data_IF_484824118278
#
_entry.id   IF_484824118278
#
_cell.length_a   1.000
_cell.length_b   1.000
_cell.length_c   1.000
_cell.angle_alpha   90.00
_cell.angle_beta   90.00
_cell.angle_gamma   90.00
#
_symmetry.space_group_name_H-M   'P 1'
#
loop_
_entity.id
_entity.type
_entity.pdbx_description
1 polymer ?
#
# COMPACT_ATOMS: atom_id res chain seq x y z
N UNK A 1 12.63 -10.61 -27.03
CA UNK A 1 11.09 -9.87 -27.52
C UNK A 1 9.88 -10.40 -26.36
N UNK A 2 9.74 -11.44 -26.37
CA UNK A 2 8.82 -11.95 -24.91
C UNK A 2 8.88 -11.70 -24.00
N UNK A 3 10.17 -11.52 -23.12
CA UNK A 3 10.30 -10.85 -21.55
C UNK A 3 9.60 -9.24 -21.82
N UNK A 4 10.20 -8.40 -22.59
CA UNK A 4 9.42 -7.03 -22.68
C UNK A 4 8.34 -6.74 -22.94
N UNK A 5 7.66 -7.91 -23.87
CA UNK A 5 5.75 -8.12 -23.91
C UNK A 5 5.15 -7.82 -22.74
N UNK A 6 5.62 -9.20 -22.07
CA UNK A 6 5.04 -9.53 -20.80
C UNK A 6 5.73 -8.26 -19.38
N UNK A 7 6.50 -7.44 -19.56
CA UNK A 7 6.94 -6.67 -18.73
C UNK A 7 5.86 -5.60 -18.84
N UNK A 8 5.72 -5.26 -20.22
CA UNK A 8 4.74 -3.76 -20.63
C UNK A 8 3.10 -4.52 -20.39
N UNK A 9 2.76 -5.56 -20.35
CA UNK A 9 1.59 -5.94 -20.50
C UNK A 9 1.60 -6.13 -18.03
N UNK A 10 2.33 -6.32 -17.61
CA UNK A 10 2.17 -6.24 -16.46
C UNK A 10 2.17 -4.60 -15.66
N UNK A 11 3.32 -3.99 -16.68
CA UNK A 11 2.31 -2.58 -16.22
C UNK A 11 1.14 -1.97 -16.68
N UNK A 12 0.99 -2.68 -18.27
CA UNK A 12 -0.70 -2.28 -18.39
C UNK A 12 -1.65 -2.97 -17.28
N UNK A 13 -1.31 -4.07 -16.23
CA UNK A 13 -2.39 -4.60 -15.60
C UNK A 13 -2.17 -3.36 -14.02
N UNK A 14 -1.01 -2.83 -13.98
CA UNK A 14 -1.15 -1.94 -12.98
C UNK A 14 -2.00 -1.01 -13.03
N UNK A 15 -1.78 -0.09 -14.22
CA UNK A 15 -2.86 0.83 -14.48
C UNK A 15 -4.11 0.63 -14.30
N UNK A 16 -3.98 -0.53 -15.03
CA UNK A 16 -6.02 -1.08 -14.93
C UNK A 16 -6.57 -1.50 -13.75
N UNK A 17 -6.01 -2.05 -12.96
CA UNK A 17 -6.12 -2.29 -12.14
C UNK A 17 -6.10 -1.20 -10.92
N UNK A 18 -5.31 -0.47 -10.69
CA UNK A 18 -5.58 0.58 -10.09
C UNK A 18 -6.22 1.71 -10.47
N UNK A 19 -6.74 2.01 -11.77
CA UNK A 19 -7.73 2.90 -12.02
C UNK A 19 -9.16 1.93 -11.31
N UNK A 20 -9.34 0.95 -11.73
CA UNK A 20 -10.64 0.34 -11.38
C UNK A 20 -10.21 -0.29 -10.18
N UNK A 21 -9.88 -0.03 -8.95
CA UNK A 21 -9.64 0.02 -7.68
C UNK A 21 -10.69 1.61 -7.47
N UNK A 22 -9.60 2.44 -7.76
CA UNK A 22 -10.14 3.89 -7.38
C UNK A 22 -11.19 4.31 -7.60
N UNK A 23 -12.15 3.63 -9.12
CA UNK A 23 -13.45 3.69 -8.97
C UNK A 23 -14.44 2.44 -8.28
N UNK A 24 -13.84 1.80 -8.13
CA UNK A 24 -14.65 0.80 -6.85
C UNK A 24 -14.92 1.93 -5.32
N UNK A 25 -14.12 1.99 -5.01
CA UNK A 25 -13.69 2.91 -4.10
C UNK A 25 -14.98 4.13 -4.15
N UNK A 26 -14.00 4.83 -4.96
CA UNK A 26 -15.49 6.29 -4.96
C UNK A 26 -16.73 5.83 -5.15
N UNK A 27 -16.69 4.47 -5.66
CA UNK A 27 -18.30 3.95 -5.83
C UNK A 27 -19.17 3.46 -4.54
N UNK A 28 -18.45 3.50 -3.62
CA UNK A 28 -18.55 2.54 -2.24
C UNK A 28 -18.14 1.08 -2.68
N UNK A 29 -18.21 0.37 -3.32
CA UNK A 29 -18.59 -0.80 -3.99
C UNK A 29 -17.05 -1.98 -3.86
N UNK A 30 -16.21 -1.04 -2.84
CA UNK A 30 -15.05 -1.99 -3.06
C UNK A 30 -15.36 -2.83 -1.92
N UNK A 31 -15.17 -4.39 -2.14
CA UNK A 31 -15.43 -5.06 -0.82
C UNK A 31 -13.77 -6.01 -0.48
N UNK A 32 -13.81 -6.31 0.59
CA UNK A 32 -12.33 -6.67 1.19
C UNK A 32 -12.14 -7.76 -0.02
N UNK A 33 -12.78 -9.31 -0.66
CA UNK A 33 -12.59 -9.98 -0.76
C UNK A 33 -12.12 -9.87 -2.39
N UNK A 34 -12.77 -8.82 -2.90
CA UNK A 34 -12.10 -8.50 -4.40
C UNK A 34 -10.89 -7.89 -4.17
N UNK A 35 -10.33 -6.76 -2.94
CA UNK A 35 -9.11 -6.64 -2.86
C UNK A 35 -8.12 -7.98 -2.70
N UNK A 36 -8.40 -9.19 -1.50
CA UNK A 36 -7.80 -10.49 -2.34
C UNK A 36 -7.22 -11.03 -3.50
N UNK A 37 -8.67 -10.82 -4.18
CA UNK A 37 -8.51 -11.43 -5.55
C UNK A 37 -7.29 -10.74 -6.23
N UNK A 38 -6.86 -9.25 -6.30
CA UNK A 38 -5.80 -8.37 -6.53
C UNK A 38 -4.83 -8.87 -6.25
N UNK A 39 -5.08 -8.97 -4.76
CA UNK A 39 -3.32 -9.18 -4.10
C UNK A 39 -2.90 -10.69 -5.09
N UNK A 40 -3.85 -11.65 -4.74
CA UNK A 40 -3.21 -13.13 -5.14
C UNK A 40 -2.59 -12.80 -6.85
N UNK A 41 -3.59 -12.47 -7.75
CA UNK A 41 -3.17 -11.67 -8.80
C UNK A 41 -1.91 -11.21 -8.89
N UNK A 42 -1.94 -10.15 -8.43
CA UNK A 42 -0.29 -9.80 -8.43
C UNK A 42 0.79 -9.87 -7.64
N UNK A 43 0.30 -11.00 -7.22
CA UNK A 43 1.52 -11.78 -6.09
C UNK A 43 2.26 -13.05 -7.04
N UNK A 44 1.32 -13.38 -7.96
CA UNK A 44 1.58 -14.31 -9.18
C UNK A 44 2.05 -13.52 -10.58
N UNK A 45 2.00 -12.69 -10.89
CA UNK A 45 2.13 -11.47 -11.73
C UNK A 45 3.71 -11.11 -11.31
N UNK A 46 4.19 -10.36 -9.71
CA UNK A 46 5.46 -10.51 -9.61
C UNK A 46 6.17 -11.93 -9.49
N UNK A 47 6.03 -13.12 -9.13
CA UNK A 47 6.57 -14.25 -9.31
C UNK A 47 6.58 -14.75 -10.84
N UNK A 48 5.85 -14.77 -11.75
CA UNK A 48 5.91 -15.26 -13.08
C UNK A 48 6.82 -14.07 -14.17
N UNK A 49 6.45 -12.69 -14.12
CA UNK A 49 7.65 -11.94 -15.19
C UNK A 49 7.94 -10.50 -14.15
N UNK A 50 7.85 -10.68 -13.19
CA UNK A 50 9.00 -9.53 -11.84
C UNK A 50 8.24 -8.17 -12.52
N UNK A 51 6.86 -7.88 -12.46
CA UNK A 51 6.18 -6.70 -12.76
C UNK A 51 4.98 -6.71 -12.10
N UNK A 52 4.35 -5.69 -11.78
CA UNK A 52 4.82 -4.47 -11.97
C UNK A 52 5.76 -4.65 -10.51
N UNK A 53 6.90 -3.91 -11.31
CA UNK A 53 8.39 -4.13 -9.77
C UNK A 53 8.65 -2.34 -9.76
N UNK A 54 7.58 -1.65 -9.31
CA UNK A 54 8.46 -0.30 -9.66
C UNK A 54 9.28 0.63 -8.57
N UNK A 55 9.76 -0.32 -7.43
CA UNK A 55 11.15 0.31 -6.41
C UNK A 55 12.14 -0.27 -7.67
N UNK A 56 12.19 -1.56 -8.27
CA UNK A 56 13.38 -1.57 -9.21
C UNK A 56 13.35 -0.96 -10.30
N UNK A 57 12.24 -0.90 -10.90
CA UNK A 57 12.58 0.07 -11.99
C UNK A 57 12.58 1.42 -11.55
N UNK A 58 12.62 2.19 -10.73
CA UNK A 58 13.25 3.36 -10.41
C UNK A 58 14.58 3.50 -9.98
N UNK A 59 15.10 2.22 -9.17
CA UNK A 59 16.65 2.14 -9.19
C UNK A 59 17.60 1.66 -10.76
N UNK A 60 16.81 1.12 -11.62
CA UNK A 60 17.38 1.28 -12.49
C UNK A 60 17.41 2.15 -13.72
N UNK A 61 16.11 3.24 -13.31
CA UNK A 61 16.32 4.28 -13.71
C UNK A 61 17.12 5.26 -13.15
N UNK A 62 17.44 5.46 -11.94
CA UNK A 62 18.97 6.05 -11.27
C UNK A 62 20.01 5.92 -11.53
N UNK A 63 20.68 4.30 -11.90
CA UNK A 63 21.48 3.72 -12.53
C UNK A 63 21.98 4.20 -14.07
N UNK A 64 20.64 4.76 -15.02
CA UNK A 64 20.94 4.81 -15.87
C UNK A 64 21.00 3.16 -16.89
N UNK A 65 20.62 2.14 -16.38
CA UNK A 65 21.04 0.98 -17.20
C UNK A 65 19.94 0.33 -18.19
N UNK A 66 19.77 1.37 -19.38
CA UNK A 66 18.77 0.96 -20.15
C UNK A 66 18.59 -0.56 -20.54
N UNK A 67 19.63 -1.67 -20.54
CA UNK A 67 19.44 -2.62 -21.43
C UNK A 67 18.95 -3.48 -20.55
N UNK A 68 18.71 -3.65 -18.85
CA UNK A 68 17.96 -3.82 -17.61
C UNK A 68 16.22 -3.70 -17.49
N UNK A 69 15.93 -2.60 -17.98
CA UNK A 69 14.78 -1.33 -18.48
C UNK A 69 13.61 -2.51 -19.20
N UNK A 70 14.43 -2.89 -20.16
CA UNK A 70 13.15 -3.39 -21.40
C UNK A 70 12.48 -2.29 -22.12
N UNK A 71 12.27 -1.21 -21.79
CA UNK A 71 11.65 -0.20 -22.41
C UNK A 71 12.47 1.06 -22.55
N UNK A 72 12.10 1.87 -22.93
CA UNK A 72 12.98 3.44 -23.58
C UNK A 72 12.84 3.47 -21.71
N UNK A 73 14.22 4.42 -21.59
CA UNK A 73 13.90 5.84 -20.17
C UNK A 73 13.12 6.75 -20.07
N UNK A 74 12.43 7.21 -21.14
CA UNK A 74 11.46 8.41 -21.09
C UNK A 74 9.94 7.51 -20.83
N UNK A 75 10.03 6.56 -21.67
CA UNK A 75 9.06 5.98 -21.48
C UNK A 75 8.44 4.99 -19.36
N UNK A 76 9.98 4.41 -18.68
CA UNK A 76 9.68 3.98 -17.88
C UNK A 76 9.67 5.66 -16.79
N UNK A 77 10.16 6.49 -16.92
CA UNK A 77 10.13 7.50 -16.70
C UNK A 77 8.76 8.30 -16.23
N UNK A 78 8.25 8.18 -17.58
CA UNK A 78 6.59 8.64 -17.85
C UNK A 78 5.63 7.80 -16.06
N UNK A 79 5.90 6.72 -17.08
CA UNK A 79 5.61 5.24 -15.99
C UNK A 79 5.18 5.71 -14.63
N UNK A 80 6.59 5.49 -13.88
CA UNK A 80 6.58 6.23 -12.79
C UNK A 80 6.28 7.62 -12.38
N UNK A 81 6.19 8.93 -13.29
CA UNK A 81 5.34 9.73 -12.77
C UNK A 81 3.95 9.82 -12.89
N UNK A 82 3.33 8.87 -13.79
CA UNK A 82 2.25 8.59 -13.97
C UNK A 82 1.76 7.43 -12.30
N UNK A 83 2.31 7.27 -11.62
CA UNK A 83 1.79 6.19 -10.49
C UNK A 83 2.16 7.22 -9.41
N UNK A 84 3.01 8.15 -9.53
CA UNK A 84 2.75 9.23 -8.32
C UNK A 84 1.75 10.28 -8.56
N UNK A 85 1.47 10.71 -9.71
CA UNK A 85 0.34 11.69 -10.25
C UNK A 85 -0.63 10.59 -9.21
N UNK A 86 -1.13 9.37 -9.99
CA UNK A 86 -2.47 8.66 -9.44
C UNK A 86 -2.19 8.39 -7.71
N UNK A 87 -0.99 8.48 -7.37
CA UNK A 87 -0.81 8.73 -5.11
C UNK A 87 -1.16 9.60 -4.84
N UNK A 88 -0.63 10.98 -5.76
CA UNK A 88 -1.39 12.28 -5.54
C UNK A 88 -2.88 12.41 -5.41
N UNK A 89 -3.22 12.13 -6.65
CA UNK A 89 -5.20 11.99 -6.78
C UNK A 89 -5.66 11.36 -5.67
N UNK A 90 -5.31 10.23 -5.62
CA UNK A 90 -6.28 8.83 -5.16
C UNK A 90 -5.61 7.88 -3.90
N UNK A 91 -4.65 8.56 -3.17
CA UNK A 91 -3.71 7.72 -2.14
C UNK A 91 -3.02 6.78 -3.14
N UNK A 92 -2.41 5.53 -2.03
CA UNK A 92 -1.43 4.60 -2.60
C UNK A 92 -2.47 3.02 -3.03
N UNK A 93 -3.15 3.46 -3.55
CA UNK A 93 -3.89 2.33 -3.65
C UNK A 93 -2.99 1.13 -4.37
N UNK A 94 -2.51 1.67 -5.48
CA UNK A 94 -1.18 1.19 -6.08
C UNK A 94 -0.40 -0.20 -5.18
N UNK A 95 0.18 0.92 -4.71
CA UNK A 95 1.02 -0.24 -3.65
C UNK A 95 0.30 -0.91 -2.47
N UNK A 96 -1.20 -0.63 -2.55
CA UNK A 96 -2.23 -1.64 -1.68
C UNK A 96 -2.38 -2.78 -2.19
N UNK A 97 -2.64 -2.91 -3.69
CA UNK A 97 -3.17 -4.34 -4.22
C UNK A 97 -2.20 -4.57 -5.46
N UNK A 98 -2.04 -3.91 -6.18
CA UNK A 98 -1.62 -3.94 -7.76
C UNK A 98 -0.02 -4.10 -7.72
N UNK A 99 1.10 -3.48 -6.60
CA UNK A 99 2.07 -4.06 -6.67
C UNK A 99 2.53 -5.28 -5.53
N UNK A 100 3.44 -6.17 -6.25
CA UNK A 100 3.57 -7.45 -5.75
C UNK A 100 4.30 -7.66 -4.77
N UNK A 101 5.14 -6.50 -4.31
CA UNK A 101 6.16 -6.55 -2.70
C UNK A 101 5.08 -6.30 -1.59
N UNK A 102 4.16 -5.43 -1.83
CA UNK A 102 2.64 -4.69 -1.50
C UNK A 102 1.92 -5.72 -1.34
N UNK A 103 1.50 -7.22 -2.04
CA UNK A 103 0.73 -7.93 -2.15
C UNK A 103 1.11 -8.94 -1.03
N UNK A 104 2.58 -9.30 -1.22
CA UNK A 104 3.03 -10.91 -0.51
C UNK A 104 2.91 -10.20 1.01
N UNK A 105 3.55 -9.35 1.12
CA UNK A 105 3.48 -8.88 2.99
C UNK A 105 1.86 -8.59 3.37
N UNK A 106 1.07 -7.97 1.99
CA UNK A 106 -0.29 -7.38 3.11
C UNK A 106 -1.10 -8.97 3.36
N UNK A 107 -0.59 -10.40 1.81
CA UNK A 107 -0.85 -11.59 2.73
C UNK A 107 -0.33 -12.59 3.84
N UNK A 108 1.07 -12.49 3.78
CA UNK A 108 1.44 -12.73 4.96
C UNK A 108 1.11 -11.48 6.19
N UNK A 109 0.54 -10.84 6.75
CA UNK A 109 0.37 -10.12 7.56
C UNK A 109 -1.17 -11.00 7.86
N UNK A 110 -2.38 -11.58 7.01
CA UNK A 110 -3.50 -11.69 7.35
C UNK A 110 -3.31 -13.22 7.94
N UNK A 111 -1.93 -13.99 7.78
CA UNK A 111 -1.82 -15.11 9.08
C UNK A 111 -1.87 -14.83 10.40
N UNK A 112 -2.45 -15.62 11.22
CA UNK A 112 -2.63 -15.62 12.98
C UNK A 112 -1.39 -15.34 13.06
N UNK A 113 -1.20 -14.40 14.21
CA UNK A 113 -0.42 -14.04 15.09
C UNK A 113 -0.13 -13.10 15.90
N UNK A 114 1.03 -12.99 16.94
CA UNK A 114 0.73 -11.43 17.82
C UNK A 114 1.49 -10.04 16.96
N UNK A 115 0.10 -9.66 16.12
CA UNK A 115 0.77 -8.14 15.69
C UNK A 115 1.14 -6.92 16.36
N UNK A 116 2.34 -6.70 16.14
CA UNK A 116 3.20 -5.56 16.33
C UNK A 116 2.86 -3.74 15.69
N UNK A 117 2.16 -3.32 16.47
CA UNK A 117 1.81 -2.09 15.91
C UNK A 117 2.86 -1.04 16.09
N UNK A 118 3.58 -0.25 15.03
CA UNK A 118 4.24 0.60 15.00
C UNK A 118 3.80 1.63 14.68
N UNK A 119 3.81 2.47 15.98
CA UNK A 119 2.87 3.52 15.71
C UNK A 119 3.92 5.09 15.97
N UNK A 120 4.77 4.53 16.40
CA UNK A 120 5.53 6.38 16.18
C UNK A 120 5.59 6.95 15.03
N UNK A 121 5.20 7.56 14.09
CA UNK A 121 5.08 7.86 12.95
C UNK A 121 6.75 9.18 12.72
N UNK A 122 7.01 9.53 13.20
CA UNK A 122 8.13 10.26 13.14
C UNK A 122 9.34 9.35 13.05
N UNK A 123 9.28 8.54 13.63
CA UNK A 123 10.76 7.66 13.28
C UNK A 123 10.38 6.86 12.30
N UNK A 124 8.90 6.47 11.97
CA UNK A 124 9.10 5.69 10.39
C UNK A 124 9.09 6.88 9.12
N UNK A 125 8.86 7.81 9.70
CA UNK A 125 9.03 9.13 8.66
C UNK A 125 10.66 9.40 8.48
N UNK A 126 11.07 9.47 9.47
CA UNK A 126 12.69 9.72 9.52
C UNK A 126 13.31 8.89 9.01
N UNK A 127 13.22 7.30 9.39
CA UNK A 127 13.86 6.17 8.89
C UNK A 127 13.23 6.33 7.15
N UNK A 128 12.44 6.73 6.55
CA UNK A 128 12.12 6.09 4.95
C UNK A 128 12.52 7.21 4.51
N UNK A 129 12.81 8.73 4.72
CA UNK A 129 13.10 9.55 4.11
C UNK A 129 14.99 9.49 4.58
N UNK A 130 15.50 9.34 4.90
CA UNK A 130 16.62 8.84 5.45
C UNK A 130 17.18 7.75 4.45
N UNK A 131 16.42 6.97 4.34
CA UNK A 131 16.31 5.51 3.32
C UNK A 131 16.57 6.26 2.17
N UNK A 132 15.23 6.78 1.60
CA UNK A 132 15.45 7.51 0.42
C UNK A 132 16.60 7.70 -0.03
N UNK A 133 16.95 9.26 0.74
CA UNK A 133 18.24 10.04 0.30
C UNK A 133 19.49 9.29 0.35
N UNK A 134 19.67 8.06 1.31
CA UNK A 134 20.74 7.38 0.83
C UNK A 134 21.09 6.45 -0.06
N UNK A 135 19.24 6.21 -0.76
CA UNK A 135 19.28 4.91 -1.99
C UNK A 135 19.70 6.47 -2.84
N UNK A 136 18.97 7.37 -3.09
CA UNK A 136 19.35 8.46 -4.34
C UNK A 136 21.29 8.19 -4.42
N UNK A 137 21.67 8.86 -3.39
CA UNK A 137 23.02 9.30 -3.04
C UNK A 137 23.48 7.90 -3.41
N UNK A 138 23.79 7.28 -3.46
CA UNK A 138 24.10 5.39 -3.66
C UNK A 138 24.25 5.23 -5.06
N UNK A 139 22.68 5.36 -5.55
CA UNK A 139 22.47 5.02 -6.66
C UNK A 139 22.99 6.13 -7.66
N UNK A 140 22.62 7.35 -7.64
CA UNK A 140 23.21 8.49 -8.37
C UNK A 140 24.82 8.46 -8.11
N UNK A 141 24.96 8.48 -7.61
CA UNK A 141 26.51 9.09 -6.93
C UNK A 141 27.88 7.73 -7.11
N UNK A 142 27.26 6.93 -6.84
CA UNK A 142 28.25 5.23 -6.39
C UNK A 142 28.03 4.42 -7.64
N UNK A 143 26.70 4.55 -8.69
CA UNK A 143 26.18 3.76 -9.06
C UNK A 143 25.86 2.26 -7.94
N UNK A 144 25.33 2.08 -6.94
CA UNK A 144 25.33 0.89 -6.07
C UNK A 144 24.20 0.38 -6.24
N UNK A 145 23.20 -0.22 -6.42
CA UNK A 145 22.12 -0.98 -7.12
C UNK A 145 21.61 -0.97 -5.18
N UNK A 146 20.82 -0.51 -4.44
CA UNK A 146 20.49 -0.61 -2.60
C UNK A 146 19.77 -2.31 -3.06
N UNK A 147 18.86 -1.87 -3.36
CA UNK A 147 17.61 -2.83 -3.63
C UNK A 147 18.31 -4.21 -4.21
N UNK A 148 19.63 -5.27 -5.04
CA UNK A 148 20.07 -6.08 -4.54
C UNK A 148 20.38 -6.35 -3.45
N UNK A 149 21.07 -6.13 -2.55
CA UNK A 149 21.14 -6.42 -1.00
C UNK A 149 20.32 -6.66 -0.20
N UNK A 150 18.98 -5.92 -0.62
CA UNK A 150 18.12 -6.73 0.09
C UNK A 150 17.30 -7.46 -0.46
N UNK A 151 17.54 -8.36 -1.50
CA UNK A 151 17.39 -9.38 -2.38
C UNK A 151 16.30 -9.36 -2.43
N UNK A 152 15.74 -8.27 -3.00
CA UNK A 152 14.14 -7.93 -4.07
C UNK A 152 13.78 -9.20 -5.33
N UNK A 153 15.15 -8.97 -5.92
CA UNK A 153 14.98 -9.81 -7.43
C UNK A 153 15.30 -11.06 -6.80
N UNK A 154 16.13 -12.07 -6.01
CA UNK A 154 16.31 -12.92 -5.65
C UNK A 154 15.27 -13.85 -5.38
N UNK A 155 14.69 -13.08 -4.59
CA UNK A 155 13.88 -13.86 -4.13
C UNK A 155 12.45 -13.90 -5.10
N UNK A 156 11.92 -13.23 -5.97
CA UNK A 156 10.86 -13.17 -6.84
C UNK A 156 11.21 -13.88 -8.13
N UNK A 157 12.65 -14.27 -8.77
CA UNK A 157 13.52 -15.03 -9.29
C UNK A 157 13.87 -16.44 -8.92
N UNK A 158 13.20 -16.57 -7.38
CA UNK A 158 13.32 -18.00 -6.67
C UNK A 158 15.04 -18.23 -6.67
N UNK A 159 15.43 -17.37 -6.94
CA UNK A 159 17.02 -17.68 -6.67
C UNK A 159 17.90 -17.83 -5.21
N UNK A 160 17.26 -19.20 -4.51
CA UNK A 160 17.52 -19.75 -3.47
C UNK A 160 19.08 -19.99 -3.25
N UNK A 161 20.02 -20.12 -4.20
CA UNK A 161 21.25 -20.13 -3.55
C UNK A 161 22.24 -18.90 -3.57
N UNK A 162 21.02 -17.10 -4.28
CA UNK A 162 22.23 -16.12 -3.77
C UNK A 162 22.01 -16.03 -2.02
N UNK A 163 22.46 -15.54 -1.90
CA UNK A 163 23.03 -14.76 -0.29
C UNK A 163 22.00 -14.26 0.30
N UNK A 164 21.55 -12.67 -0.87
CA UNK A 164 20.50 -11.97 -0.51
C UNK A 164 19.03 -12.16 -0.41
N UNK A 165 18.63 -13.77 -1.25
CA UNK A 165 17.48 -14.20 -1.19
C UNK A 165 17.17 -14.69 0.55
N UNK A 166 17.85 -15.07 1.52
CA UNK A 166 17.87 -14.76 2.82
C UNK A 166 17.29 -13.12 3.60
N UNK A 167 17.86 -12.52 2.74
CA UNK A 167 17.27 -11.02 3.15
C UNK A 167 15.85 -11.16 3.41
N UNK A 168 15.59 -10.44 1.96
CA UNK A 168 14.41 -10.30 1.57
C UNK A 168 13.38 -11.61 2.09
N UNK A 169 13.56 -12.95 2.42
CA UNK A 169 13.05 -13.54 3.00
C UNK A 169 12.40 -13.43 4.60
N UNK A 170 13.81 -13.07 5.36
CA UNK A 170 13.63 -12.46 6.43
C UNK A 170 12.48 -11.29 6.68
N UNK A 171 12.60 -10.34 5.67
CA UNK A 171 11.81 -9.17 5.73
C UNK A 171 10.49 -9.52 5.59
N UNK A 172 10.11 -11.26 5.06
CA UNK A 172 8.63 -11.54 4.79
C UNK A 172 8.21 -12.19 5.60
N UNK A 173 9.52 -12.49 6.72
CA UNK A 173 8.78 -13.14 7.80
C UNK A 173 8.65 -12.37 8.96
N UNK A 174 9.17 -11.17 9.07
CA UNK A 174 8.96 -10.01 9.75
C UNK A 174 7.26 -9.11 9.59
N UNK A 175 7.39 -9.85 7.82
CA UNK A 175 5.86 -9.21 7.87
C UNK A 175 4.78 -9.90 8.48
N UNK A 176 4.45 -10.95 8.81
CA UNK A 176 3.88 -11.64 9.73
C UNK A 176 3.24 -11.45 11.02
N UNK A 177 4.00 -10.45 11.57
CA UNK A 177 4.35 -9.23 12.57
C UNK A 177 4.01 -7.99 12.87
N UNK A 178 5.16 -7.72 11.86
CA UNK A 178 4.60 -6.09 11.27
C UNK A 178 4.22 -6.04 10.42
N UNK A 179 3.02 -5.02 9.71
CA UNK A 179 2.53 -4.34 8.65
C UNK A 179 3.17 -3.76 7.43
N UNK A 180 3.71 -4.44 6.51
CA UNK A 180 4.71 -4.35 5.37
C UNK A 180 5.59 -3.44 5.65
N UNK A 181 6.81 -4.09 6.37
CA UNK A 181 8.02 -3.49 6.94
C UNK A 181 8.73 -2.89 5.63
N UNK A 182 8.88 -3.89 5.09
CA UNK A 182 9.70 -2.82 3.05
C UNK A 182 9.11 -1.67 2.73
N UNK A 183 8.14 -2.12 2.89
CA UNK A 183 6.81 -1.18 2.21
C UNK A 183 6.85 0.42 3.20
N UNK A 184 7.37 0.18 4.19
CA UNK A 184 6.83 1.28 5.13
C UNK A 184 8.78 1.53 5.00
N UNK A 185 9.35 0.82 5.26
CA UNK A 185 10.93 1.29 5.63
C UNK A 185 12.15 2.19 4.60
N UNK A 186 11.62 0.25 3.69
CA UNK A 186 12.73 -0.12 3.03
C UNK A 186 12.67 0.32 1.05
N UNK A 187 11.07 0.90 1.40
CA UNK A 187 10.84 0.83 0.06
C UNK A 187 11.35 2.63 -0.70
N UNK A 188 12.31 2.95 -1.51
CA UNK A 188 12.71 4.28 -1.79
C UNK A 188 11.31 4.82 -2.64
N UNK A 189 10.59 3.71 -3.88
CA UNK A 189 9.65 4.54 -4.46
C UNK A 189 8.16 4.79 -3.52
N UNK A 190 8.18 3.62 -2.37
CA UNK A 190 7.08 3.93 -1.63
C UNK A 190 7.53 5.30 -0.91
N UNK A 191 8.53 5.56 -0.79
CA UNK A 191 8.85 6.94 -0.15
C UNK A 191 8.80 8.07 -0.43
N UNK A 192 8.75 8.18 -1.97
CA UNK A 192 8.17 8.98 -2.84
C UNK A 192 6.82 9.06 -2.84
N UNK A 193 6.49 7.96 -3.33
CA UNK A 193 4.58 8.01 -2.89
C UNK A 193 4.26 8.50 -1.61
N UNK A 194 4.66 8.39 -0.61
CA UNK A 194 4.21 9.03 0.74
C UNK A 194 4.41 10.26 0.65
N UNK A 195 5.61 11.25 0.30
CA UNK A 195 5.41 12.55 0.07
C UNK A 195 4.21 12.80 -0.91
N UNK A 196 4.12 12.52 -1.70
CA UNK A 196 2.88 13.33 -2.86
C UNK A 196 1.74 12.85 -2.04
N UNK A 197 1.21 11.69 -1.40
CA UNK A 197 -0.03 11.78 -0.61
C UNK A 197 -0.45 12.57 -0.09
N UNK A 198 0.74 12.97 1.16
CA UNK A 198 0.41 14.66 1.69
C UNK A 198 -0.38 15.35 1.87
N UNK A 199 0.03 15.67 0.75
CA UNK A 199 -0.75 17.41 -0.37
C UNK A 199 -1.66 16.42 -0.92
N UNK A 200 -2.45 14.84 -1.22
CA UNK A 200 -3.02 13.82 -1.97
C UNK A 200 -4.48 14.40 -1.50
N UNK A 201 -5.48 14.48 -2.66
CA UNK A 201 -6.79 15.19 -2.73
C UNK A 201 -7.49 13.89 -2.16
N UNK A 202 -7.99 12.52 -2.50
CA UNK A 202 -8.78 11.71 -2.18
C UNK A 202 -8.00 10.84 -1.00
N UNK A 203 -8.90 11.29 0.14
CA UNK A 203 -8.53 10.18 1.59
C UNK A 203 -9.63 9.01 1.92
N UNK A 204 -9.23 8.23 2.74
CA UNK A 204 -10.00 7.71 3.75
C UNK A 204 -10.11 8.45 4.89
N UNK A 205 -11.43 9.43 5.13
CA UNK A 205 -11.32 10.17 6.22
C UNK A 205 -12.81 9.80 6.89
N UNK A 206 -12.88 10.26 8.73
CA UNK A 206 -13.91 10.47 9.08
C UNK A 206 -15.09 11.19 8.56
N UNK A 207 -16.19 10.93 8.53
CA UNK A 207 -17.50 11.95 8.43
C UNK A 207 -18.40 11.95 9.47
N UNK A 208 -19.14 12.96 8.83
CA UNK A 208 -20.17 13.60 10.13
C UNK A 208 -20.94 12.28 11.06
N UNK A 209 -20.94 11.27 10.60
CA UNK A 209 -21.51 9.79 11.40
C UNK A 209 -20.90 9.39 12.18
N UNK A 210 -19.14 9.82 12.40
CA UNK A 210 -18.32 9.84 13.51
C UNK A 210 -19.28 9.76 14.82
N UNK A 211 -19.13 8.35 15.73
CA UNK A 211 -19.36 8.69 17.27
C UNK A 211 -18.03 8.70 17.82
N UNK A 212 -16.85 8.74 17.41
CA UNK A 212 -15.46 8.75 18.12
C UNK A 212 -15.26 7.29 19.25
N UNK A 213 -15.55 6.13 18.70
CA UNK A 213 -15.54 4.98 19.43
C UNK A 213 -14.32 4.67 18.74
N UNK A 214 -13.26 5.14 18.17
CA UNK A 214 -12.01 4.50 18.46
C UNK A 214 -11.58 2.90 17.45
N UNK A 215 -12.81 2.72 17.28
CA UNK A 215 -12.50 0.66 16.76
C UNK A 215 -11.55 0.97 15.28
N UNK A 216 -11.90 1.86 14.61
CA UNK A 216 -11.33 2.16 13.08
C UNK A 216 -9.70 2.49 13.54
N UNK A 217 -9.25 2.69 15.19
CA UNK A 217 -8.03 3.23 15.23
C UNK A 217 -7.64 1.50 15.57
N UNK A 218 -8.14 1.07 15.94
CA UNK A 218 -7.73 -0.44 16.37
C UNK A 218 -6.93 -1.15 15.25
N UNK A 219 -8.63 -1.28 14.22
CA UNK A 219 -8.16 -2.09 13.24
C UNK A 219 -6.98 -1.50 12.19
N UNK A 220 -6.81 -0.57 12.42
CA UNK A 220 -5.71 0.05 11.83
C UNK A 220 -4.19 0.11 11.71
N UNK A 221 -3.59 -0.89 11.19
CA UNK A 221 -2.00 -1.64 11.54
C UNK A 221 -0.96 -0.05 11.63
N UNK A 222 -1.71 1.17 10.74
CA UNK A 222 -0.32 2.23 10.48
C UNK A 222 -0.79 3.42 10.70
N UNK A 223 -2.13 3.09 11.63
CA UNK A 223 -2.26 4.10 13.01
C UNK A 223 -2.84 5.69 11.99
N UNK A 224 -3.32 5.39 11.37
CA UNK A 224 -3.57 6.66 10.02
C UNK A 224 -4.95 7.20 9.73
N UNK A 225 -5.86 7.19 10.87
CA UNK A 225 -7.15 7.07 11.08
C UNK A 225 -8.02 8.48 11.79
N UNK A 226 -6.98 9.26 12.61
CA UNK A 226 -7.08 10.49 12.70
C UNK A 226 -7.49 11.79 11.91
N UNK A 227 -8.37 12.14 12.28
CA UNK A 227 -9.08 13.51 11.96
C UNK A 227 -7.98 14.14 11.26
N UNK A 228 -7.12 14.26 11.65
CA UNK A 228 -5.93 15.88 11.16
C UNK A 228 -4.13 14.73 10.82
N UNK A 229 -4.92 13.19 10.34
CA UNK A 229 -3.53 12.55 9.95
C UNK A 229 -3.35 12.96 8.31
N UNK A 230 -2.25 13.06 8.03
CA UNK A 230 -1.57 12.83 7.10
C UNK A 230 -2.16 11.36 6.04
N UNK A 231 -2.06 10.99 6.10
CA UNK A 231 -2.63 9.65 5.69
C UNK A 231 -1.46 9.46 4.63
N UNK A 232 -0.17 9.64 5.15
CA UNK A 232 1.26 9.06 3.93
C UNK A 232 1.36 7.77 4.50
N UNK A 233 0.86 6.94 5.47
CA UNK A 233 0.94 5.29 5.31
C UNK A 233 -0.41 4.79 5.51
N UNK A 234 -1.22 5.54 4.46
CA UNK A 234 -2.77 4.83 4.39
C UNK A 234 -2.82 3.86 2.87
N UNK A 235 -2.57 2.76 3.11
CA UNK A 235 -2.61 1.85 1.89
C UNK A 235 -3.65 1.30 1.31
N UNK A 236 -4.71 2.24 1.85
CA UNK A 236 -6.45 1.62 1.68
C UNK A 236 -6.65 0.77 1.80
N UNK A 237 -6.34 -0.43 2.79
CA UNK A 237 -6.40 -1.65 3.04
C UNK A 237 -8.18 -1.89 3.52
N UNK A 238 -8.82 -0.98 3.79
CA UNK A 238 -10.74 -0.79 4.32
C UNK A 238 -10.58 -1.33 5.59
N UNK A 239 -9.62 -1.73 6.37
CA UNK A 239 -10.17 -2.47 8.23
C UNK A 239 -10.79 -1.38 8.43
N UNK A 240 -10.12 0.48 8.68
CA UNK A 240 -11.01 0.98 9.11
C UNK A 240 -12.41 1.11 9.03
N UNK A 241 -13.03 0.92 7.60
CA UNK A 241 -14.40 0.92 7.34
C UNK A 241 -15.11 -0.18 7.81
N UNK A 242 -14.96 -1.34 7.76
CA UNK A 242 -15.14 -2.70 8.26
C UNK A 242 -15.39 -2.71 9.49
N UNK A 243 -14.36 -2.20 10.31
CA UNK A 243 -14.24 -2.06 11.95
C UNK A 243 -15.31 -0.64 11.82
N UNK A 244 -16.37 0.30 11.37
CA UNK A 244 -16.70 1.25 11.62
C UNK A 244 -18.33 0.65 11.86
N UNK A 245 -18.79 1.21 12.98
CA UNK A 245 -20.04 -0.19 13.25
C UNK A 245 -21.40 1.37 12.60
N UNK A 246 -20.52 2.70 12.34
CA UNK A 246 -22.06 3.90 12.27
C UNK A 246 -21.33 4.45 10.61
N UNK A 247 -20.65 3.30 9.63
CA UNK A 247 -20.17 3.84 8.21
C UNK A 247 -19.82 5.93 8.43
N UNK A 248 -19.08 5.72 9.67
CA UNK A 248 -18.69 6.79 9.85
C UNK A 248 -17.14 6.77 8.97
N UNK A 249 -16.46 5.97 8.45
CA UNK A 249 -15.24 6.20 7.28
C UNK A 249 -15.93 6.47 6.01
N UNK A 250 -15.48 7.01 5.17
CA UNK A 250 -15.67 7.54 3.99
C UNK A 250 -14.18 7.95 2.91
N UNK A 251 -14.26 7.59 1.84
CA UNK A 251 -13.71 8.03 0.71
C UNK A 251 -13.80 9.19 -0.08
N UNK A 252 -12.90 10.08 0.39
CA UNK A 252 -13.41 11.32 0.06
C UNK A 252 -12.68 12.91 0.25
N UNK A 253 -12.47 13.48 -0.54
CA UNK A 253 -11.73 14.72 -0.48
C UNK A 253 -11.72 15.96 0.02
N UNK A 254 -13.20 15.89 0.65
CA UNK A 254 -13.81 17.14 1.97
C UNK A 254 -13.23 16.45 3.13
N UNK A 255 -12.53 17.98 3.76
CA UNK A 255 -11.75 17.98 4.92
C UNK A 255 -12.84 18.52 6.08
N UNK A 256 -13.40 17.74 6.48
CA UNK A 256 -14.34 17.87 7.84
C UNK A 256 -13.67 19.48 8.90
N UNK A 257 -14.75 19.94 9.05
CA UNK A 257 -14.18 21.03 9.57
C UNK A 257 -14.39 20.83 11.44
N UNK A 258 -13.26 21.98 11.82
CA UNK A 258 -13.56 21.34 13.61
C UNK A 258 -14.99 21.22 14.21
N UNK A 259 -16.02 22.39 13.75
CA UNK A 259 -17.22 22.50 13.78
C UNK A 259 -18.08 21.61 13.75
N UNK A 260 -17.90 20.29 12.78
CA UNK A 260 -18.22 19.39 12.33
C UNK A 260 -18.06 17.85 13.31
N UNK A 261 -16.71 18.39 13.86
CA UNK A 261 -16.07 17.22 14.71
C UNK A 261 -16.86 16.89 16.00
N UNK A 262 -17.41 18.66 16.79
CA UNK A 262 -17.87 18.81 17.69
C UNK A 262 -19.34 18.09 17.60
N UNK A 263 -19.78 18.35 16.52
CA UNK A 263 -21.70 17.83 16.35
C UNK A 263 -21.37 16.14 16.23
N UNK A 264 -20.65 15.70 16.08
CA UNK A 264 -20.02 14.19 15.41
C UNK A 264 -19.81 13.63 17.11
N UNK A 265 -19.17 14.27 18.15
CA UNK A 265 -18.41 13.82 19.79
C UNK A 265 -20.50 13.87 20.29
N UNK A 266 -21.33 14.85 19.67
CA UNK A 266 -22.54 14.85 20.55
C UNK A 266 -23.71 13.84 20.06
N UNK A 267 -23.67 13.59 18.80
CA UNK A 267 -24.63 12.05 18.47
C UNK A 267 -24.10 11.02 19.03
N UNK A 268 -25.40 10.64 20.12
CA UNK A 268 -25.47 9.36 20.71
C UNK A 268 -25.88 8.43 19.58
N UNK A 269 -24.70 7.48 19.35
CA UNK A 269 -25.34 6.30 18.17
C UNK A 269 -26.55 5.42 18.03
N UNK A 270 -27.31 6.14 16.69
CA UNK A 270 -28.36 5.60 15.96
C UNK A 270 -27.88 3.72 16.16
N UNK A 271 -28.32 2.33 16.59
CA UNK A 271 -27.57 1.01 16.68
C UNK A 271 -27.97 0.73 15.37
N UNK A 272 -27.01 0.33 14.26
CA UNK A 272 -27.08 0.29 13.11
C UNK A 272 -27.34 -1.77 13.20
N UNK A 273 -28.38 -2.09 13.50
CA UNK A 273 -28.64 -3.42 13.07
C UNK A 273 -27.81 -3.93 11.76
N UNK A 274 -27.00 -4.64 12.07
CA UNK A 274 -26.44 -5.48 11.16
C UNK A 274 -27.68 -6.57 10.81
N UNK A 275 -28.34 -6.90 9.50
CA UNK A 275 -28.63 -8.28 8.99
C UNK A 275 -28.09 -9.29 9.36
N UNK A 276 -27.45 -10.01 10.64
CA UNK A 276 -26.34 -10.99 10.57
C UNK A 276 -27.02 -11.73 11.87
N UNK A 277 -28.66 -11.55 12.29
CA UNK A 277 -29.35 -12.17 13.02
C UNK A 277 -30.66 -12.99 13.22
N UNK A 278 -30.53 -13.54 11.54
CA UNK A 278 -31.50 -14.45 11.09
C UNK A 278 -30.68 -15.74 10.25
N UNK A 279 -29.95 -16.07 11.50
CA UNK A 279 -29.60 -18.09 11.20
C UNK A 279 -29.91 -18.39 12.24
N UNK A 280 -30.90 -19.04 12.69
CA UNK A 280 -31.79 -19.87 13.82
C UNK A 280 -30.71 -20.62 14.40
N UNK A 281 -30.28 -21.01 15.14
CA UNK A 281 -30.49 -22.12 16.29
C UNK A 281 -31.18 -22.84 16.07
N UNK A 282 -30.76 -23.89 15.58
CA UNK A 282 -31.85 -25.28 15.75
C UNK A 282 -30.89 -25.82 16.69
N UNK A 283 -31.46 -25.94 17.88
CA UNK A 283 -31.00 -27.18 18.84
C UNK A 283 -31.50 -28.28 18.06
N UNK A 284 -30.60 -29.36 18.40
CA UNK A 284 -30.56 -30.44 18.29
C UNK A 284 -29.61 -31.70 18.60
#
# INVERSE_FOLDING_TARGET
MTIEIAKVAGMAYAIVATIMLVLMFRKGKFNRRIGYLFLAISTVLGFVIFAPMLPNQFQVLLLGKTKQLGVPIPLAAVVLFVFVALSFAFGRVFCGYACPVGAVQELLYLLPGKKLKVTNKTITTAFRVGFLIAFVVLAAGFSIGLLRYLGLKDFFDLNTGAVFFGVFLTILVVSVFVYRPFCRLACPYGALLSLAVIKGRFKLRRNENCINCKKCREACPTNEVGWTDLKQECYMCNRCKEACPVNGMEYTRRLIREQDRKKASVKTPKPVMTERESVGIVEG
#
